data_IF_386935262674
#
_entry.id   IF_386935262674
#
_cell.length_a   1.000
_cell.length_b   1.000
_cell.length_c   1.000
_cell.angle_alpha   90.00
_cell.angle_beta   90.00
_cell.angle_gamma   90.00
#
_symmetry.space_group_name_H-M   'P 1'
#
loop_
_entity.id
_entity.type
_entity.pdbx_description
1 polymer ?
#
# COMPACT_ATOMS: atom_id res chain seq x y z
N UNK A 1 8.31 32.25 -66.78
CA UNK A 1 9.43 32.75 -67.46
C UNK A 1 9.14 34.02 -66.88
N UNK A 2 10.42 34.20 -65.23
CA UNK A 2 11.01 33.62 -64.69
C UNK A 2 11.02 34.16 -63.66
N UNK A 3 11.71 33.14 -62.26
CA UNK A 3 11.82 33.24 -61.32
C UNK A 3 12.99 34.70 -60.58
N UNK A 4 12.36 34.85 -59.21
CA UNK A 4 13.65 35.07 -58.32
C UNK A 4 13.43 35.60 -56.99
N UNK A 5 13.04 34.90 -56.18
CA UNK A 5 14.10 34.49 -54.49
C UNK A 5 14.81 35.57 -54.18
N UNK A 6 15.13 35.80 -52.74
CA UNK A 6 15.48 36.28 -51.55
C UNK A 6 14.89 36.97 -50.71
N UNK A 7 14.42 36.06 -49.81
CA UNK A 7 15.19 35.65 -48.48
C UNK A 7 15.50 36.87 -46.94
N UNK A 8 15.11 36.38 -45.97
CA UNK A 8 15.28 36.74 -44.61
C UNK A 8 14.39 36.90 -43.31
N UNK A 9 13.82 36.29 -43.12
CA UNK A 9 14.49 35.53 -41.94
C UNK A 9 14.55 36.82 -40.88
N UNK A 10 14.06 35.72 -39.52
CA UNK A 10 13.99 36.61 -38.58
C UNK A 10 12.70 36.36 -37.08
N UNK A 11 11.72 35.75 -37.69
CA UNK A 11 10.41 35.05 -36.97
C UNK A 11 10.97 33.51 -36.27
N UNK A 12 11.30 34.20 -34.34
CA UNK A 12 11.93 33.31 -33.01
C UNK A 12 12.32 32.13 -33.19
N UNK A 13 13.28 32.00 -32.10
CA UNK A 13 13.12 30.08 -31.91
C UNK A 13 11.97 29.69 -30.89
N UNK A 14 11.31 28.96 -31.59
CA UNK A 14 10.36 27.90 -31.28
C UNK A 14 10.68 27.26 -30.28
N UNK A 15 11.44 27.50 -28.95
CA UNK A 15 12.04 27.04 -28.03
C UNK A 15 10.82 26.52 -27.19
N UNK A 16 10.06 25.61 -27.21
CA UNK A 16 9.23 24.89 -26.87
C UNK A 16 9.94 24.34 -25.33
N UNK A 17 10.21 25.22 -24.48
CA UNK A 17 10.44 25.08 -22.90
C UNK A 17 9.02 24.15 -22.78
N UNK A 18 9.04 22.80 -23.04
CA UNK A 18 7.87 22.22 -22.50
C UNK A 18 8.16 22.53 -20.94
N UNK A 19 6.94 23.40 -20.61
CA UNK A 19 6.69 23.17 -19.23
C UNK A 19 6.69 22.17 -18.24
N UNK A 20 7.53 22.08 -17.27
CA UNK A 20 7.89 20.66 -16.65
C UNK A 20 6.65 20.52 -16.27
N UNK A 21 5.41 19.05 -16.18
CA UNK A 21 4.04 18.68 -15.86
C UNK A 21 4.44 18.76 -14.22
N UNK A 22 4.14 20.38 -13.41
CA UNK A 22 4.04 19.97 -11.92
C UNK A 22 4.54 18.93 -11.32
N UNK A 23 3.07 18.28 -11.67
CA UNK A 23 3.07 16.68 -11.14
C UNK A 23 4.30 15.96 -11.37
N UNK A 24 4.79 15.56 -12.14
CA UNK A 24 6.23 14.61 -12.94
C UNK A 24 7.43 16.09 -12.07
N UNK A 25 7.46 17.19 -11.80
CA UNK A 25 8.19 17.86 -10.23
C UNK A 25 8.25 17.38 -9.35
N UNK A 26 6.99 16.52 -8.74
CA UNK A 26 6.80 16.11 -7.39
C UNK A 26 7.31 14.92 -7.28
N UNK A 27 6.75 13.88 -8.73
CA UNK A 27 6.95 12.30 -8.79
C UNK A 27 8.78 12.77 -8.73
N UNK A 28 9.77 13.61 -9.27
CA UNK A 28 10.78 13.78 -9.68
C UNK A 28 11.97 13.83 -8.23
N UNK A 29 11.18 14.79 -7.37
CA UNK A 29 11.16 15.52 -6.21
C UNK A 29 11.51 14.21 -4.86
N UNK A 30 10.21 13.02 -5.25
CA UNK A 30 10.23 12.32 -4.43
C UNK A 30 11.43 11.47 -4.54
N UNK A 31 11.83 11.07 -5.62
CA UNK A 31 12.50 9.69 -6.18
C UNK A 31 13.90 10.36 -5.28
N UNK A 32 14.46 11.87 -5.75
CA UNK A 32 15.38 12.38 -4.95
C UNK A 32 15.54 12.23 -3.57
N UNK A 33 14.81 12.87 -2.87
CA UNK A 33 14.23 12.45 -1.34
C UNK A 33 14.22 11.12 -1.18
N UNK A 34 13.94 9.94 -1.58
CA UNK A 34 14.34 8.62 -1.17
C UNK A 34 16.09 7.79 -1.71
N UNK A 35 16.68 8.86 -3.05
CA UNK A 35 18.04 8.65 -2.87
C UNK A 35 18.72 9.44 -1.92
N UNK A 36 17.85 9.91 -0.61
CA UNK A 36 18.99 11.04 0.61
C UNK A 36 19.33 12.46 -0.41
N UNK A 37 19.24 12.82 -1.54
CA UNK A 37 19.49 14.00 -2.37
C UNK A 37 18.49 15.21 -1.94
N UNK A 38 18.26 15.18 -0.44
CA UNK A 38 17.32 15.76 0.00
C UNK A 38 17.51 17.65 -0.17
N UNK A 39 18.99 18.03 -0.65
CA UNK A 39 18.81 19.41 -1.15
C UNK A 39 18.18 19.52 -2.11
N UNK A 40 18.35 18.64 -3.44
CA UNK A 40 17.54 18.44 -4.67
C UNK A 40 15.89 18.59 -4.78
N UNK A 41 15.50 17.55 -4.07
CA UNK A 41 14.19 17.40 -3.40
C UNK A 41 13.28 18.43 -3.31
N UNK A 42 14.52 19.06 -2.17
CA UNK A 42 13.63 19.74 -1.34
C UNK A 42 13.62 21.51 -2.83
N UNK A 43 14.17 21.82 -3.66
CA UNK A 43 14.62 22.80 -4.49
C UNK A 43 12.87 22.16 -5.38
N UNK A 44 12.92 21.05 -5.83
CA UNK A 44 11.61 21.07 -6.41
C UNK A 44 10.53 20.87 -6.24
N UNK A 45 10.65 20.71 -5.00
CA UNK A 45 8.91 20.72 -3.88
C UNK A 45 8.72 22.08 -3.85
N UNK A 46 10.13 23.00 -4.09
CA UNK A 46 9.50 24.28 -3.49
C UNK A 46 9.19 25.40 -5.17
N UNK A 47 9.66 24.46 -6.21
CA UNK A 47 9.22 24.89 -7.53
C UNK A 47 7.74 24.12 -7.41
N UNK A 48 7.31 23.06 -7.15
CA UNK A 48 5.84 22.75 -6.85
C UNK A 48 4.85 23.73 -6.22
N UNK A 49 5.62 23.96 -5.25
CA UNK A 49 5.02 24.49 -4.28
C UNK A 49 4.09 25.71 -4.76
N UNK A 50 5.46 26.88 -5.34
CA UNK A 50 5.34 28.28 -6.33
C UNK A 50 4.39 28.01 -7.70
N UNK A 51 4.30 27.03 -7.88
CA UNK A 51 3.22 26.76 -9.01
C UNK A 51 1.76 26.94 -8.52
N UNK A 52 1.69 27.06 -7.77
CA UNK A 52 -0.12 27.20 -7.27
C UNK A 52 -0.82 26.15 -7.63
N UNK A 53 -0.61 25.30 -8.06
CA UNK A 53 -1.48 24.33 -8.46
C UNK A 53 -2.07 23.25 -7.52
N UNK A 54 -3.48 23.44 -6.87
CA UNK A 54 -3.59 22.98 -5.85
C UNK A 54 -3.25 21.63 -5.38
N UNK A 55 -3.54 20.47 -6.16
CA UNK A 55 -3.07 19.85 -6.03
C UNK A 55 -1.39 19.21 -6.19
N UNK A 56 -0.62 19.85 -6.74
CA UNK A 56 0.87 19.76 -6.52
C UNK A 56 1.35 20.45 -5.34
N UNK A 57 0.83 21.48 -4.94
CA UNK A 57 1.32 22.48 -3.76
C UNK A 57 0.61 21.38 -2.66
N UNK A 58 -0.40 20.75 -2.44
CA UNK A 58 -0.71 19.52 -1.35
C UNK A 58 0.36 18.54 -1.44
N UNK A 59 0.79 17.93 -2.93
CA UNK A 59 1.26 16.87 -2.17
C UNK A 59 2.74 17.26 -1.99
N UNK A 60 3.30 18.23 -2.75
CA UNK A 60 4.81 18.97 -2.50
C UNK A 60 4.45 18.89 -1.38
N UNK A 61 4.15 20.02 -0.25
CA UNK A 61 4.21 20.01 1.09
C UNK A 61 4.24 18.50 2.26
N UNK A 62 3.44 17.59 1.71
CA UNK A 62 3.26 16.84 2.31
C UNK A 62 4.45 16.10 2.50
N UNK A 63 4.97 15.69 1.25
CA UNK A 63 6.06 15.31 1.25
C UNK A 63 7.35 15.88 2.22
N UNK A 64 7.79 17.59 1.21
CA UNK A 64 8.74 17.99 2.30
C UNK A 64 8.65 17.77 3.50
N UNK A 65 7.52 18.55 4.37
CA UNK A 65 6.71 18.22 6.02
C UNK A 65 7.34 16.87 6.04
N UNK A 66 7.01 15.31 5.72
CA UNK A 66 7.99 14.56 5.88
C UNK A 66 8.79 13.96 6.44
N UNK A 67 9.75 14.89 5.13
CA UNK A 67 11.46 15.46 4.85
C UNK A 67 11.58 15.75 6.07
N UNK A 68 10.82 17.54 6.42
CA UNK A 68 11.10 17.77 7.82
C UNK A 68 11.54 17.08 9.04
N UNK A 69 9.97 16.33 8.98
CA UNK A 69 9.87 15.09 10.52
C UNK A 69 11.56 14.33 10.41
N UNK A 70 11.74 13.27 9.86
CA UNK A 70 12.90 12.53 9.21
C UNK A 70 14.16 13.28 9.77
N UNK A 71 14.31 14.41 9.17
CA UNK A 71 15.51 15.55 9.09
C UNK A 71 15.68 15.48 10.52
N UNK A 72 14.72 16.02 11.47
CA UNK A 72 14.61 16.16 13.06
C UNK A 72 13.92 17.71 13.09
N UNK A 73 13.37 18.21 12.17
CA UNK A 73 12.24 19.55 12.34
C UNK A 73 11.07 19.09 12.48
N UNK A 74 10.53 18.49 13.56
CA UNK A 74 9.08 18.35 13.49
C UNK A 74 8.12 18.92 13.54
N UNK A 75 8.45 20.08 14.27
CA UNK A 75 7.19 21.49 14.17
C UNK A 75 7.42 21.90 13.01
N UNK A 76 8.44 21.96 12.30
CA UNK A 76 8.12 22.82 11.06
C UNK A 76 7.38 21.51 9.78
N UNK A 77 7.79 20.35 9.89
CA UNK A 77 6.95 19.32 9.24
C UNK A 77 6.05 18.98 9.50
N UNK A 78 5.38 19.30 10.43
CA UNK A 78 4.02 19.01 10.93
C UNK A 78 3.34 20.00 10.58
N UNK A 79 3.50 21.55 10.61
CA UNK A 79 3.03 22.46 10.18
C UNK A 79 2.92 22.45 8.92
N UNK A 80 3.95 21.94 7.63
CA UNK A 80 3.79 22.11 6.40
C UNK A 80 2.85 21.22 5.98
N UNK A 81 2.31 19.79 6.46
CA UNK A 81 1.41 18.74 6.46
C UNK A 81 0.39 19.59 6.44
N UNK A 82 0.03 20.25 7.50
CA UNK A 82 -1.03 20.71 8.26
C UNK A 82 -1.95 21.88 6.67
N UNK A 83 -0.46 22.49 6.11
CA UNK A 83 -0.79 23.01 5.31
C UNK A 83 -1.28 22.70 3.78
N UNK A 84 -0.79 21.38 4.00
CA UNK A 84 -0.66 20.23 2.80
C UNK A 84 -2.41 20.21 2.64
N UNK A 85 -2.86 19.32 3.63
CA UNK A 85 -4.42 19.24 4.00
C UNK A 85 -4.81 20.16 3.62
N UNK A 86 -4.63 21.38 3.68
CA UNK A 86 -5.86 23.15 3.32
C UNK A 86 -5.90 22.98 2.42
N UNK A 87 -4.69 22.89 1.06
CA UNK A 87 -4.18 23.28 -0.01
C UNK A 87 -5.63 22.56 -1.23
N UNK A 88 -5.76 21.80 -0.82
CA UNK A 88 -6.75 20.71 -1.74
C UNK A 88 -7.68 19.97 -1.23
N UNK A 89 -8.69 19.96 -1.82
CA UNK A 89 -10.22 19.12 -1.43
C UNK A 89 -9.75 17.37 -2.15
N UNK A 90 -10.32 16.65 -1.13
CA UNK A 90 -10.35 15.34 -1.44
C UNK A 90 -10.81 15.22 -3.35
N UNK A 91 -10.55 14.20 -3.91
CA UNK A 91 -9.74 12.79 -3.25
C UNK A 91 -8.01 13.68 -3.31
N UNK A 92 -8.01 15.17 -3.97
CA UNK A 92 -6.45 15.74 -4.07
C UNK A 92 -5.91 15.54 -2.76
N UNK A 93 -6.65 15.52 -1.88
CA UNK A 93 -5.71 15.75 -0.43
C UNK A 93 -5.19 14.45 0.19
N UNK A 94 -6.03 13.63 -0.48
CA UNK A 94 -5.55 11.67 -0.21
C UNK A 94 -4.39 11.53 0.45
N UNK A 95 -3.34 12.12 -0.53
CA UNK A 95 -1.86 11.94 0.05
C UNK A 95 -1.28 12.61 1.72
N UNK A 96 -1.80 14.12 1.65
CA UNK A 96 -1.36 14.70 2.39
C UNK A 96 -2.30 14.39 3.72
N UNK A 97 -3.11 14.04 3.80
CA UNK A 97 -3.92 13.38 4.92
C UNK A 97 -3.51 11.85 5.27
N UNK A 98 -2.90 10.79 4.47
CA UNK A 98 -1.96 9.57 4.70
C UNK A 98 -0.89 10.08 5.44
N UNK A 99 -0.28 11.16 4.89
CA UNK A 99 1.21 11.62 5.55
C UNK A 99 0.83 12.18 7.03
N UNK A 100 -0.35 12.77 6.98
CA UNK A 100 -0.82 13.79 8.48
C UNK A 100 -0.34 12.49 9.49
N UNK A 101 -1.41 11.23 8.93
CA UNK A 101 -1.60 10.15 10.27
C UNK A 101 -0.58 10.17 10.59
N UNK A 102 0.42 9.49 9.08
CA UNK A 102 2.16 8.82 9.63
C UNK A 102 3.01 9.84 10.65
N UNK A 103 2.76 11.16 10.28
CA UNK A 103 3.71 11.86 11.04
C UNK A 103 3.08 12.00 12.70
N UNK A 104 1.56 11.98 12.87
CA UNK A 104 1.07 12.16 14.28
C UNK A 104 1.22 10.81 14.86
N UNK A 105 0.96 9.82 14.01
CA UNK A 105 1.44 8.35 14.99
C UNK A 105 2.91 8.19 15.20
N UNK A 106 3.61 8.48 14.46
CA UNK A 106 5.33 9.05 14.56
C UNK A 106 5.88 9.86 16.04
N UNK A 107 4.82 10.78 16.55
CA UNK A 107 4.62 11.88 17.68
C UNK A 107 3.86 11.21 18.38
N UNK A 108 3.34 9.98 18.36
CA UNK A 108 2.74 9.08 19.41
C UNK A 108 0.85 10.00 19.77
N UNK A 109 0.63 11.00 18.67
CA UNK A 109 -0.43 11.70 18.81
C UNK A 109 -1.34 10.48 17.52
N UNK A 110 -1.72 9.24 18.56
CA UNK A 110 -2.64 8.46 17.96
C UNK A 110 -4.19 8.96 17.45
N UNK A 111 -4.81 9.29 18.21
CA UNK A 111 -6.19 10.10 18.10
C UNK A 111 -6.44 10.85 16.72
N UNK A 112 -5.23 12.29 16.79
CA UNK A 112 -4.80 12.89 15.45
C UNK A 112 -4.35 11.88 14.26
N UNK A 113 -3.99 10.85 14.05
CA UNK A 113 -3.58 9.59 12.89
C UNK A 113 -4.41 8.79 12.85
N UNK A 114 -5.56 8.85 13.62
CA UNK A 114 -6.69 7.78 13.37
C UNK A 114 -7.67 8.83 12.42
N UNK A 115 -7.96 9.82 12.92
CA UNK A 115 -8.63 11.33 12.04
C UNK A 115 -8.03 11.02 10.84
N UNK A 116 -6.90 11.56 10.91
CA UNK A 116 -6.21 11.70 9.34
C UNK A 116 -6.81 10.42 8.45
N UNK A 117 -6.13 8.81 9.33
CA UNK A 117 -6.30 8.36 8.06
C UNK A 117 -7.55 7.85 7.74
N UNK A 118 -8.64 8.09 8.93
CA UNK A 118 -10.41 7.97 7.99
C UNK A 118 -10.61 8.87 7.24
N UNK A 119 -10.18 10.40 7.61
CA UNK A 119 -10.60 10.76 6.33
C UNK A 119 -9.52 10.40 4.73
N UNK A 120 -8.53 10.63 5.08
CA UNK A 120 -7.82 9.90 3.39
C UNK A 120 -8.46 8.57 3.23
N UNK A 121 -9.29 7.57 4.12
CA UNK A 121 -9.78 6.20 3.92
C UNK A 121 -11.15 6.46 2.88
N UNK A 122 -11.56 7.84 2.96
CA UNK A 122 -13.01 8.19 2.67
C UNK A 122 -12.46 9.32 1.59
N UNK A 123 -11.54 9.84 1.14
CA UNK A 123 -11.63 10.68 0.32
C UNK A 123 -11.57 10.45 -0.82
N UNK A 124 -11.94 9.36 -1.37
CA UNK A 124 -12.08 8.43 -2.52
C UNK A 124 -10.66 8.45 -3.40
N UNK A 125 -9.72 8.60 -3.15
CA UNK A 125 -8.22 8.56 -3.84
C UNK A 125 -8.17 7.32 -4.35
N UNK A 126 -7.83 7.08 -5.54
CA UNK A 126 -7.86 4.99 -5.57
C UNK A 126 -6.70 4.70 -5.17
N UNK A 127 -5.16 5.24 -4.69
CA UNK A 127 -4.65 4.61 -4.25
C UNK A 127 -4.17 4.78 -2.91
N UNK A 128 -4.34 6.44 -1.86
CA UNK A 128 -4.89 6.70 -1.04
C UNK A 128 -5.71 6.17 0.16
N UNK A 129 -6.77 5.99 -0.88
CA UNK A 129 -7.80 5.87 0.02
C UNK A 129 -7.19 4.21 0.93
N UNK A 130 -7.24 3.26 0.12
CA UNK A 130 -7.05 1.85 0.60
C UNK A 130 -5.89 1.90 1.64
N UNK A 131 -4.72 2.65 1.02
CA UNK A 131 -3.40 2.68 1.68
C UNK A 131 -4.11 2.82 3.56
N UNK A 132 -4.49 4.26 3.71
CA UNK A 132 -4.93 4.91 4.49
C UNK A 132 -6.01 3.65 5.61
N UNK A 133 -6.54 2.99 4.82
CA UNK A 133 -7.80 1.84 5.20
C UNK A 133 -6.56 1.16 6.44
N UNK A 134 -6.14 0.73 5.32
CA UNK A 134 -5.07 -0.41 6.10
C UNK A 134 -4.07 0.20 7.21
N UNK A 135 -3.43 1.53 7.31
CA UNK A 135 -2.83 1.79 8.22
C UNK A 135 -4.16 2.07 9.45
N UNK A 136 -5.51 2.46 9.04
CA UNK A 136 -6.01 2.86 10.06
C UNK A 136 -6.44 1.53 10.69
N UNK A 137 -6.66 0.62 9.95
CA UNK A 137 -7.11 -0.87 10.42
C UNK A 137 -5.91 -1.31 11.54
N UNK A 138 -4.39 -1.57 11.15
CA UNK A 138 -3.47 -1.51 11.81
C UNK A 138 -2.97 -1.16 13.51
N UNK A 139 -3.75 0.64 13.56
CA UNK A 139 -3.61 1.39 14.34
C UNK A 139 -4.94 0.66 15.53
N UNK A 140 -5.82 0.74 14.86
CA UNK A 140 -6.97 0.10 15.76
C UNK A 140 -6.77 -1.51 16.21
N UNK A 141 -6.29 -2.13 15.63
CA UNK A 141 -6.05 -2.98 15.98
C UNK A 141 -4.67 -3.45 17.17
N UNK A 142 -4.16 -1.79 17.23
CA UNK A 142 -2.99 -1.95 18.32
C UNK A 142 -3.43 -1.37 19.44
N UNK A 143 -4.79 -0.99 19.16
CA UNK A 143 -5.63 -0.09 20.27
C UNK A 143 -6.84 -1.55 21.02
N UNK A 144 -6.56 -2.18 20.33
CA UNK A 144 -7.54 -3.37 21.23
C UNK A 144 -8.96 -3.32 20.16
N UNK A 145 -9.20 -2.02 19.51
CA UNK A 145 -10.68 -1.59 18.67
C UNK A 145 -10.97 -2.84 17.67
N UNK A 146 -11.29 -4.12 18.00
CA UNK A 146 -11.06 -5.24 17.13
C UNK A 146 -12.10 -5.27 16.24
N UNK A 147 -13.43 -4.24 16.59
CA UNK A 147 -14.46 -4.57 15.62
C UNK A 147 -14.07 -3.30 14.84
N UNK A 148 -14.20 -2.07 14.77
CA UNK A 148 -13.43 -0.97 14.28
C UNK A 148 -12.98 -1.35 12.68
N UNK A 149 -11.57 -2.28 13.58
CA UNK A 149 -10.23 -2.94 12.45
C UNK A 149 -10.47 -3.76 11.37
N UNK A 150 -11.59 -4.78 11.63
CA UNK A 150 -11.83 -5.36 11.20
C UNK A 150 -13.17 -4.59 10.21
N UNK A 151 -14.08 -3.84 10.09
CA UNK A 151 -14.51 -3.21 9.14
C UNK A 151 -13.58 -2.03 8.28
N UNK A 152 -12.24 -1.57 8.94
CA UNK A 152 -11.61 -1.05 7.84
C UNK A 152 -10.53 -1.92 7.20
N UNK A 153 -10.56 -3.16 7.63
CA UNK A 153 -9.55 -3.92 6.46
C UNK A 153 -10.68 -4.61 5.23
N UNK A 154 -11.54 -4.86 6.00
CA UNK A 154 -13.00 -5.06 4.97
C UNK A 154 -13.28 -4.10 3.66
N UNK A 155 -13.38 -2.61 4.50
CA UNK A 155 -13.19 -2.12 2.98
C UNK A 155 -12.06 -1.65 2.25
N UNK A 156 -10.93 -1.99 2.75
CA UNK A 156 -9.59 -2.57 1.92
C UNK A 156 -9.46 -3.68 1.29
N UNK A 157 -10.46 -4.82 1.34
CA UNK A 157 -10.38 -5.28 0.42
C UNK A 157 -11.66 -5.39 -0.60
N UNK A 158 -12.12 -4.92 -0.33
CA UNK A 158 -13.70 -4.40 -1.14
C UNK A 158 -12.95 -3.19 -1.63
N UNK A 159 -12.28 -2.47 -2.07
CA UNK A 159 -11.23 -1.26 -3.04
C UNK A 159 -11.03 -2.74 -3.69
N UNK A 160 -10.87 -3.69 -3.77
CA UNK A 160 -10.02 -4.62 -4.80
C UNK A 160 -8.79 -4.09 -4.93
N UNK A 161 -7.81 -3.10 -4.04
CA UNK A 161 -6.65 -2.40 -4.36
C UNK A 161 -5.17 -3.35 -4.93
N UNK A 162 -4.83 -3.21 -5.38
CA UNK A 162 -4.02 -4.53 -5.58
C UNK A 162 -2.49 -5.17 -4.84
N UNK A 163 -2.39 -4.11 -4.32
CA UNK A 163 -1.23 -3.51 -3.32
C UNK A 163 -1.65 -4.15 -1.92
N UNK A 164 -2.83 -3.69 -1.77
CA UNK A 164 -3.17 -3.38 -0.29
C UNK A 164 -4.77 -4.24 0.40
N UNK A 165 -5.42 -4.71 -0.95
CA UNK A 165 -6.53 -5.43 -0.44
C UNK A 165 -5.49 -7.08 0.00
N UNK A 166 -4.72 -7.51 -0.75
CA UNK A 166 -4.29 -8.84 -0.11
C UNK A 166 -3.64 -8.88 0.92
N UNK A 167 -2.74 -7.84 1.57
CA UNK A 167 -2.30 -7.57 2.58
C UNK A 167 -3.78 -7.01 3.89
N UNK A 168 -4.51 -6.76 3.72
CA UNK A 168 -5.64 -6.67 4.51
C UNK A 168 -6.45 -7.71 4.82
N UNK A 169 -6.52 -8.30 3.54
CA UNK A 169 -7.23 -9.90 3.07
C UNK A 169 -6.44 -11.31 4.10
N UNK A 170 -5.13 -10.79 4.28
CA UNK A 170 -4.35 -11.80 5.08
C UNK A 170 -4.24 -11.64 6.81
N UNK A 171 -4.04 -10.56 7.16
CA UNK A 171 -4.00 -9.57 8.02
C UNK A 171 -5.79 -9.66 9.08
N UNK A 172 -6.57 -9.65 8.70
CA UNK A 172 -7.90 -9.75 8.91
C UNK A 172 -8.58 -11.42 8.67
N UNK A 173 -7.72 -12.19 8.17
CA UNK A 173 -7.94 -13.96 8.12
C UNK A 173 -7.38 -14.12 9.49
N UNK A 174 -6.03 -13.38 9.83
CA UNK A 174 -5.17 -13.97 10.78
C UNK A 174 -6.42 -13.19 12.43
N UNK A 175 -6.45 -12.29 12.40
CA UNK A 175 -7.87 -11.35 13.06
C UNK A 175 -8.74 -12.25 13.47
N UNK A 176 -9.98 -12.79 12.50
CA UNK A 176 -10.72 -13.08 12.64
C UNK A 176 -10.35 -14.90 13.28
N UNK A 177 -9.49 -15.35 12.74
CA UNK A 177 -8.95 -17.17 13.55
C UNK A 177 -8.70 -16.97 14.94
N UNK A 178 -7.42 -16.43 15.10
CA UNK A 178 -7.46 -16.20 16.31
C UNK A 178 -7.70 -15.40 17.44
N UNK A 179 -8.23 -14.47 17.07
CA UNK A 179 -9.18 -13.35 18.10
C UNK A 179 -10.70 -13.73 18.17
N UNK A 180 -11.24 -13.48 16.94
CA UNK A 180 -12.53 -13.67 16.65
C UNK A 180 -13.45 -15.28 17.01
N UNK A 181 -12.35 -16.23 16.89
CA UNK A 181 -12.43 -17.47 16.18
C UNK A 181 -13.34 -18.06 15.70
N UNK A 182 -13.26 -17.21 14.26
CA UNK A 182 -14.46 -17.00 13.39
C UNK A 182 -13.69 -18.31 12.44
N UNK A 183 -13.15 -19.62 11.94
CA UNK A 183 -12.81 -20.14 10.87
C UNK A 183 -13.50 -20.03 9.46
N UNK A 184 -14.46 -19.52 9.91
CA UNK A 184 -15.31 -19.12 8.44
C UNK A 184 -14.82 -18.03 7.48
N UNK A 185 -14.61 -17.38 8.25
CA UNK A 185 -14.57 -15.68 8.14
C UNK A 185 -13.05 -15.97 7.64
N UNK A 186 -11.66 -16.29 8.59
CA UNK A 186 -10.62 -16.48 8.39
C UNK A 186 -10.26 -16.88 6.95
N UNK A 187 -11.04 -17.91 6.84
CA UNK A 187 -10.61 -19.05 5.37
C UNK A 187 -11.68 -18.10 4.24
N UNK A 188 -12.28 -17.13 4.51
CA UNK A 188 -12.69 -16.17 3.35
C UNK A 188 -12.12 -15.35 3.06
N UNK A 189 -11.26 -14.91 3.84
CA UNK A 189 -10.46 -13.77 3.84
C UNK A 189 -8.80 -14.17 2.94
N UNK A 190 -7.89 -15.38 3.82
CA UNK A 190 -7.09 -15.94 2.78
C UNK A 190 -7.31 -16.23 1.94
N UNK A 191 -8.65 -16.58 1.50
CA UNK A 191 -9.09 -17.67 -0.11
C UNK A 191 -8.69 -16.43 -1.15
N UNK A 192 -9.27 -14.51 -0.11
CA UNK A 192 -9.50 -13.75 -1.13
C UNK A 192 -7.37 -13.16 -1.46
N UNK A 193 -6.80 -13.22 -0.55
CA UNK A 193 -5.61 -12.97 -1.02
C UNK A 193 -4.96 -14.22 -1.57
N UNK A 194 -4.93 -15.16 -1.66
CA UNK A 194 -4.38 -16.45 -2.33
C UNK A 194 -5.09 -15.92 -3.61
N UNK A 195 -6.27 -15.60 -4.13
CA UNK A 195 -6.87 -15.42 -5.37
C UNK A 195 -6.80 -14.46 -6.25
N UNK A 196 -5.53 -13.35 -5.04
CA UNK A 196 -5.18 -12.19 -6.01
C UNK A 196 -4.05 -12.45 -6.35
N UNK A 197 -3.33 -13.77 -6.46
CA UNK A 197 -1.68 -13.88 -6.65
C UNK A 197 -0.84 -12.74 -6.36
N UNK A 198 -1.06 -12.50 -5.32
CA UNK A 198 -0.33 -10.93 -4.93
C UNK A 198 0.85 -12.17 -4.33
N UNK A 199 2.36 -11.70 -4.76
CA UNK A 199 3.46 -12.28 -4.67
C UNK A 199 3.82 -12.43 -3.15
N UNK A 200 3.64 -11.81 -1.97
CA UNK A 200 4.12 -12.00 -0.91
C UNK A 200 2.74 -12.54 0.18
N UNK A 201 1.53 -11.22 0.12
CA UNK A 201 0.51 -12.14 0.88
C UNK A 201 -0.39 -12.86 0.18
N UNK A 202 -0.60 -13.42 -1.22
CA UNK A 202 -0.78 -14.76 -1.50
C UNK A 202 -0.20 -15.75 -0.71
N UNK A 203 0.70 -16.46 -0.88
CA UNK A 203 1.50 -17.48 -0.21
C UNK A 203 1.49 -17.43 1.00
N UNK A 204 1.87 -16.15 1.80
CA UNK A 204 1.23 -16.31 3.36
C UNK A 204 0.09 -16.26 3.68
N UNK A 205 -0.66 -16.39 3.19
CA UNK A 205 -2.35 -16.49 3.29
C UNK A 205 -2.51 -18.11 2.98
N UNK A 206 -2.15 -18.28 1.81
CA UNK A 206 -1.86 -20.12 1.65
C UNK A 206 -1.77 -20.64 2.65
N UNK A 207 -0.04 -20.29 3.26
CA UNK A 207 -0.16 -21.70 3.94
C UNK A 207 -0.96 -21.48 5.71
N UNK A 208 -1.13 -20.08 6.00
CA UNK A 208 -2.19 -20.29 7.36
C UNK A 208 -3.74 -21.12 6.21
N UNK A 209 -4.52 -20.88 5.31
CA UNK A 209 -5.41 -21.23 4.47
C UNK A 209 -5.25 -22.80 4.39
N UNK A 210 -4.16 -23.54 3.57
CA UNK A 210 -3.86 -24.71 4.13
C UNK A 210 -3.84 -25.44 5.54
N UNK A 211 -3.51 -25.09 6.35
CA UNK A 211 -3.51 -25.45 7.69
C UNK A 211 -4.96 -24.81 8.60
N UNK A 212 -5.59 -24.19 8.19
CA UNK A 212 -6.85 -24.04 8.71
C UNK A 212 -8.10 -25.28 7.85
N UNK A 213 -7.36 -25.68 6.99
CA UNK A 213 -8.08 -26.74 6.04
C UNK A 213 -8.06 -28.12 6.51
N UNK A 214 -6.49 -28.23 6.93
CA UNK A 214 -6.22 -29.85 7.44
C UNK A 214 -6.76 -30.09 8.63
N UNK A 215 -6.86 -29.11 9.00
CA UNK A 215 -7.23 -28.89 10.84
C UNK A 215 -8.80 -29.04 10.95
N UNK A 216 -9.48 -28.85 9.65
CA UNK A 216 -10.94 -28.77 9.35
C UNK A 216 -11.23 -30.44 8.81
N UNK A 217 -10.42 -30.94 8.69
CA UNK A 217 -10.35 -32.44 8.08
C UNK A 217 -10.10 -32.51 5.96
N UNK A 218 -9.91 -31.58 5.36
CA UNK A 218 -9.89 -31.23 4.32
C UNK A 218 -8.49 -31.22 3.81
N UNK A 219 -7.76 -32.48 4.24
CA UNK A 219 -6.06 -32.41 4.10
C UNK A 219 -5.86 -32.34 2.96
N UNK A 220 -6.60 -33.10 1.60
CA UNK A 220 -6.92 -33.05 -0.51
C UNK A 220 -7.01 -31.19 -0.02
N UNK A 221 -7.83 -30.53 -0.12
CA UNK A 221 -7.58 -28.91 -0.46
C UNK A 221 -6.35 -28.30 0.46
N UNK A 222 -5.82 -28.87 1.25
CA UNK A 222 -4.87 -28.33 1.84
C UNK A 222 -3.07 -28.55 1.51
N UNK A 223 -3.06 -29.80 1.23
CA UNK A 223 -2.17 -29.99 -0.04
C UNK A 223 -2.13 -29.25 -1.38
N UNK A 224 -3.54 -29.07 -1.69
CA UNK A 224 -2.97 -28.47 -3.59
C UNK A 224 -2.55 -26.79 -3.00
N UNK A 225 -3.23 -26.12 -1.57
CA UNK A 225 -3.24 -25.07 -1.56
C UNK A 225 -1.41 -25.10 -1.20
N UNK A 226 -0.68 -25.84 -0.24
CA UNK A 226 0.78 -26.09 0.55
C UNK A 226 1.42 -26.10 -1.28
N UNK A 227 1.02 -26.74 -1.90
CA UNK A 227 1.64 -27.50 -3.01
C UNK A 227 1.97 -25.72 -3.91
N UNK A 228 0.88 -24.61 -4.43
CA UNK A 228 0.74 -23.85 -4.96
C UNK A 228 1.76 -22.92 -4.39
N UNK A 229 1.61 -22.83 -3.10
CA UNK A 229 2.69 -22.33 -2.21
C UNK A 229 3.90 -22.41 -2.08
N UNK A 230 4.24 -23.68 -2.52
CA UNK A 230 5.80 -24.23 -3.08
C UNK A 230 6.39 -23.56 -3.88
N UNK A 231 5.58 -23.85 -5.17
CA UNK A 231 5.13 -23.65 -6.63
C UNK A 231 5.75 -21.97 -6.96
N UNK A 232 5.13 -21.09 -5.90
CA UNK A 232 4.89 -19.95 -5.49
C UNK A 232 6.75 -19.47 -5.63
N UNK A 233 7.66 -20.41 -4.83
CA UNK A 233 8.94 -20.19 -4.44
C UNK A 233 8.82 -19.02 -3.50
N UNK A 234 8.43 -18.90 -2.50
CA UNK A 234 8.36 -17.85 -1.24
C UNK A 234 9.29 -18.01 -0.64
N UNK A 235 10.21 -17.39 -0.39
CA UNK A 235 11.44 -17.07 0.67
C UNK A 235 10.97 -17.89 1.43
N UNK A 236 10.10 -17.24 2.42
CA UNK A 236 9.28 -17.38 4.13
C UNK A 236 8.69 -18.65 4.53
N UNK A 237 7.55 -18.53 3.43
CA UNK A 237 6.43 -20.19 4.01
C UNK A 237 6.45 -21.08 2.63
N UNK A 238 7.64 -20.98 1.62
CA UNK A 238 7.75 -21.94 0.85
C UNK A 238 8.46 -22.88 1.50
N UNK A 239 9.42 -23.30 2.65
CA UNK A 239 10.43 -24.66 3.32
C UNK A 239 8.86 -25.51 4.17
N UNK A 240 8.07 -24.19 5.02
CA UNK A 240 7.11 -24.89 5.90
C UNK A 240 5.70 -25.48 4.70
N UNK A 241 5.37 -25.18 3.97
CA UNK A 241 4.13 -25.19 3.05
C UNK A 241 4.76 -26.79 2.28
N UNK A 242 6.60 -27.05 1.89
CA UNK A 242 6.66 -28.15 1.86
C UNK A 242 6.79 -29.11 3.09
N UNK A 243 7.06 -28.80 4.14
CA UNK A 243 7.18 -29.65 5.11
C UNK A 243 5.78 -29.84 5.41
N UNK A 244 4.34 -29.24 5.59
CA UNK A 244 3.42 -29.30 5.95
C UNK A 244 2.62 -30.51 4.50
N UNK A 245 2.84 -30.72 2.89
CA UNK A 245 3.36 -31.54 2.74
C UNK A 245 3.86 -32.67 2.68
N UNK A 246 5.52 -32.75 3.44
CA UNK A 246 5.81 -34.47 3.72
C UNK A 246 4.83 -35.07 4.63
N UNK A 247 4.28 -34.18 5.57
CA UNK A 247 3.28 -34.59 7.37
C UNK A 247 2.71 -34.96 6.57
N UNK A 248 1.84 -34.36 5.66
CA UNK A 248 0.54 -35.22 5.07
C UNK A 248 0.59 -35.94 4.00
N UNK A 249 1.53 -36.68 3.87
CA UNK A 249 1.64 -37.60 2.62
C UNK A 249 0.87 -38.40 2.77
N UNK A 250 -0.46 -39.44 1.56
CA UNK A 250 -0.97 -40.23 1.95
C UNK A 250 -0.07 -41.48 2.44
N UNK A 251 -0.48 -42.65 2.83
CA UNK A 251 0.66 -43.46 3.34
C UNK A 251 1.44 -44.18 1.93
N UNK A 252 2.33 -44.64 1.91
CA UNK A 252 2.73 -45.53 0.37
C UNK A 252 2.02 -46.69 0.66
N UNK A 253 1.13 -47.18 -0.37
CA UNK A 253 0.46 -47.97 -1.22
C UNK A 253 1.36 -49.19 -0.34
N UNK A 254 1.70 -49.69 0.61
CA UNK A 254 2.06 -51.30 0.87
C UNK A 254 1.88 -52.05 0.29
N UNK A 255 2.72 -53.10 -0.61
CA UNK A 255 2.72 -53.94 -1.26
C UNK A 255 2.28 -54.97 -0.43
N UNK A 256 0.99 -54.97 -0.33
CA UNK A 256 0.19 -56.46 0.77
C UNK A 256 0.55 -57.56 -0.28
N UNK A 257 1.49 -58.12 -0.27
CA UNK A 257 1.88 -59.68 -0.68
C UNK A 257 0.18 -60.58 -0.64
N UNK A 258 -0.30 -60.52 -1.30
CA UNK A 258 -1.57 -61.79 -1.18
C UNK A 258 -0.66 -63.39 -1.12
N UNK A 259 -0.58 -63.85 -0.05
CA UNK A 259 -0.29 -64.90 0.45
C UNK A 259 -1.47 -66.11 -0.17
#
# INVERSE_FOLDING_TARGET
>A
MTDDVGTGDGSRPQGLTSVPNVMALVGHADGLAEEGREDEARALFERAIASGVPEAVSEAKALLGAMLVSSGDVDGGRALVGEAVAAASPPGNGRALTVLGRVLQHLGDDAGAEAAWRAAATSGHPDRAPEAGLLLAELLLARADVDAAREAFQQVIDSGHLLYAPQAAHDLGLELLYTARDPQGAYAAWKSAVDSGHPEYGPLAGVHLGKLLHDGGDTESARRVWQWVVDSRHPVVGPEAAQNLRLTAPPKKGWFRRG
#
